data_IF_755276850146
#
_entry.id   IF_755276850146
#
_cell.length_a   1.000
_cell.length_b   1.000
_cell.length_c   1.000
_cell.angle_alpha   90.00
_cell.angle_beta   90.00
_cell.angle_gamma   90.00
#
_symmetry.space_group_name_H-M   'P 1'
#
loop_
_entity.id
_entity.type
_entity.pdbx_description
1 polymer ?
#
# COMPACT_ATOMS: atom_id res chain seq x y z
N UNK A 1 -39.15 -5.07 3.88
CA UNK A 1 -37.71 -5.39 2.62
C UNK A 1 -37.99 -6.12 1.49
N UNK A 2 -38.34 -5.54 0.14
CA UNK A 2 -39.00 -6.17 -0.86
C UNK A 2 -37.37 -6.39 -1.50
N UNK A 3 -37.28 -8.02 -1.87
CA UNK A 3 -36.18 -8.57 -2.15
C UNK A 3 -36.42 -8.19 -3.49
N UNK A 4 -36.04 -6.90 -4.15
CA UNK A 4 -36.08 -6.54 -5.94
C UNK A 4 -34.72 -7.63 -6.52
N UNK A 5 -35.28 -8.97 -7.17
CA UNK A 5 -34.24 -9.15 -7.79
C UNK A 5 -34.11 -8.62 -9.08
N UNK A 6 -32.98 -8.93 -9.67
CA UNK A 6 -32.27 -7.64 -10.84
C UNK A 6 -33.30 -8.65 -11.79
N UNK A 7 -34.47 -8.89 -12.22
CA UNK A 7 -35.59 -9.06 -12.96
C UNK A 7 -35.71 -7.59 -14.19
N UNK A 8 -35.25 -6.78 -13.41
CA UNK A 8 -35.51 -5.14 -14.86
C UNK A 8 -34.65 -5.07 -15.37
N UNK A 9 -33.84 -5.61 -15.38
CA UNK A 9 -32.24 -5.35 -16.74
C UNK A 9 -31.81 -6.89 -16.83
N UNK A 10 -32.17 -7.27 -18.63
CA UNK A 10 -31.13 -8.09 -19.15
C UNK A 10 -30.78 -7.64 -19.90
N UNK A 11 -29.54 -8.88 -20.55
CA UNK A 11 -29.14 -8.12 -21.99
C UNK A 11 -29.10 -9.19 -22.46
N UNK A 12 -29.39 -9.05 -24.03
CA UNK A 12 -29.37 -10.20 -25.15
C UNK A 12 -28.61 -9.33 -26.29
N UNK A 13 -27.71 -10.44 -26.90
CA UNK A 13 -27.49 -10.44 -28.03
C UNK A 13 -28.14 -10.29 -29.55
N UNK A 14 -27.99 -9.40 -30.32
CA UNK A 14 -28.50 -9.29 -31.18
C UNK A 14 -27.79 -10.39 -32.48
N UNK A 15 -27.87 -11.40 -33.10
CA UNK A 15 -27.28 -11.63 -33.75
C UNK A 15 -26.85 -11.20 -35.52
N UNK A 16 -27.22 -10.80 -35.72
CA UNK A 16 -27.32 -9.82 -37.44
C UNK A 16 -26.24 -8.57 -36.96
N UNK A 17 -25.87 -8.38 -35.73
CA UNK A 17 -24.90 -7.20 -35.63
C UNK A 17 -24.11 -7.17 -34.80
N UNK A 18 -24.28 -8.84 -34.03
CA UNK A 18 -22.64 -8.77 -33.45
C UNK A 18 -22.86 -8.33 -31.42
N UNK A 19 -24.14 -7.56 -31.10
CA UNK A 19 -23.81 -6.50 -30.37
C UNK A 19 -24.84 -7.26 -29.21
N UNK A 20 -24.30 -6.72 -27.90
CA UNK A 20 -25.28 -6.61 -26.64
C UNK A 20 -26.51 -5.51 -26.71
N UNK A 21 -27.35 -5.95 -26.35
CA UNK A 21 -28.45 -4.59 -25.94
C UNK A 21 -28.81 -5.31 -25.04
N UNK A 22 -29.43 -3.76 -24.14
CA UNK A 22 -29.57 -3.51 -22.67
C UNK A 22 -31.25 -3.56 -23.09
N UNK A 23 -31.82 -4.47 -22.54
CA UNK A 23 -33.41 -4.37 -22.00
C UNK A 23 -33.52 -3.96 -20.62
N UNK A 24 -34.37 -2.49 -20.69
CA UNK A 24 -34.64 -1.76 -19.09
C UNK A 24 -35.94 -2.38 -19.09
N UNK A 25 -36.51 -2.69 -18.18
CA UNK A 25 -37.91 -2.96 -18.00
C UNK A 25 -38.41 -2.13 -16.60
N UNK A 26 -39.61 -1.11 -16.88
CA UNK A 26 -39.96 -0.84 -15.68
C UNK A 26 -41.51 -0.67 -15.26
N UNK A 27 -42.54 -1.12 -14.64
CA UNK A 27 -43.64 -1.68 -15.05
C UNK A 27 -44.28 0.07 -15.09
N UNK A 28 -43.91 1.26 -14.52
CA UNK A 28 -44.31 2.75 -14.53
C UNK A 28 -44.44 3.39 -15.75
N UNK A 29 -43.57 2.36 -16.31
CA UNK A 29 -43.27 3.43 -18.03
C UNK A 29 -44.46 3.35 -18.31
N UNK A 30 -45.31 4.58 -18.41
CA UNK A 30 -46.07 4.55 -19.57
C UNK A 30 -45.66 3.57 -20.96
N UNK A 31 -47.27 3.40 -21.51
CA UNK A 31 -46.81 2.30 -22.69
C UNK A 31 -46.56 3.69 -23.94
N UNK A 32 -45.59 3.13 -24.11
CA UNK A 32 -45.58 4.77 -25.89
C UNK A 32 -45.88 3.81 -26.79
N UNK A 33 -45.97 4.48 -27.48
CA UNK A 33 -46.37 3.68 -29.22
C UNK A 33 -46.45 2.74 -29.65
N UNK A 34 -45.45 1.74 -28.88
CA UNK A 34 -45.13 0.42 -29.40
C UNK A 34 -46.14 -0.38 -28.00
N UNK A 35 -46.68 -0.07 -26.97
CA UNK A 35 -46.93 -0.68 -26.05
C UNK A 35 -46.44 -1.37 -24.93
N UNK A 36 -44.90 -0.96 -25.29
CA UNK A 36 -44.00 -1.69 -24.31
C UNK A 36 -43.92 -1.51 -23.29
N UNK A 37 -43.17 -1.88 -21.90
CA UNK A 37 -42.74 -1.17 -20.49
C UNK A 37 -41.42 -1.22 -20.62
N UNK A 38 -41.08 -1.69 -21.99
CA UNK A 38 -39.41 -2.11 -21.40
C UNK A 38 -38.99 -1.10 -22.67
N UNK A 39 -38.33 -0.94 -22.46
CA UNK A 39 -36.83 -0.18 -23.54
C UNK A 39 -35.74 -1.30 -24.19
N UNK A 40 -35.24 -0.60 -24.92
CA UNK A 40 -34.17 -1.64 -25.55
C UNK A 40 -32.92 -0.70 -26.07
N UNK A 41 -31.95 -0.56 -26.03
CA UNK A 41 -31.01 0.27 -26.34
C UNK A 41 -29.75 -0.90 -26.44
N UNK A 42 -29.03 -0.63 -28.03
CA UNK A 42 -27.55 -1.25 -27.65
C UNK A 42 -26.48 -0.71 -26.53
N UNK A 43 -26.07 -1.61 -26.36
CA UNK A 43 -24.75 -1.66 -24.78
C UNK A 43 -23.82 -0.07 -25.20
N UNK A 44 -23.43 -0.12 -26.58
CA UNK A 44 -22.53 0.86 -26.83
C UNK A 44 -23.09 2.25 -26.79
N UNK A 45 -24.80 2.79 -26.70
CA UNK A 45 -25.30 3.52 -26.30
C UNK A 45 -25.01 4.07 -24.75
N UNK A 46 -24.94 3.26 -24.22
CA UNK A 46 -24.54 3.58 -22.63
C UNK A 46 -23.35 3.62 -22.34
N UNK A 47 -22.55 3.05 -22.70
CA UNK A 47 -20.87 3.21 -22.78
C UNK A 47 -20.13 4.51 -23.98
N UNK A 48 -21.00 4.79 -24.95
CA UNK A 48 -19.88 5.44 -25.83
C UNK A 48 -18.90 5.12 -26.22
N UNK A 49 -17.73 5.56 -26.51
CA UNK A 49 -16.36 5.17 -26.78
C UNK A 49 -15.63 4.50 -25.87
N UNK A 50 -15.99 3.99 -24.70
CA UNK A 50 -15.55 2.95 -23.99
C UNK A 50 -16.33 1.79 -23.80
N UNK A 51 -17.16 1.62 -24.65
CA UNK A 51 -17.84 -0.01 -24.99
C UNK A 51 -15.61 -0.82 -25.32
N UNK A 52 -16.16 -1.92 -24.53
CA UNK A 52 -14.85 -2.53 -24.53
C UNK A 52 -15.35 -4.01 -24.11
N UNK A 53 -16.30 -4.72 -24.21
CA UNK A 53 -16.56 -5.91 -24.28
C UNK A 53 -15.40 -6.84 -25.64
N UNK A 54 -14.64 -7.68 -24.44
CA UNK A 54 -13.45 -8.36 -25.39
C UNK A 54 -14.14 -9.60 -26.04
N UNK A 55 -15.25 -10.11 -25.15
CA UNK A 55 -15.77 -11.53 -25.16
C UNK A 55 -16.53 -11.76 -26.65
N UNK A 56 -16.54 -12.91 -27.51
CA UNK A 56 -16.73 -13.02 -28.82
C UNK A 56 -18.42 -13.26 -27.99
N UNK A 57 -19.54 -12.59 -29.18
CA UNK A 57 -20.42 -12.95 -28.68
C UNK A 57 -21.21 -14.58 -29.28
N UNK A 58 -20.43 -15.45 -29.79
CA UNK A 58 -20.52 -16.92 -29.41
C UNK A 58 -20.65 -17.50 -28.76
N UNK A 59 -20.32 -17.06 -27.61
CA UNK A 59 -19.91 -17.39 -25.82
C UNK A 59 -21.00 -16.68 -24.96
N UNK A 60 -22.06 -16.76 -26.07
CA UNK A 60 -23.05 -15.75 -24.90
C UNK A 60 -24.32 -16.97 -24.63
N UNK A 61 -24.39 -16.72 -23.57
CA UNK A 61 -25.09 -17.79 -22.75
C UNK A 61 -26.61 -17.32 -22.65
N UNK A 62 -27.75 -17.47 -23.09
CA UNK A 62 -29.15 -16.75 -23.50
C UNK A 62 -29.51 -16.75 -22.27
N UNK A 63 -29.75 -17.71 -21.51
CA UNK A 63 -30.42 -18.14 -20.46
C UNK A 63 -30.20 -17.43 -18.79
N UNK A 64 -28.74 -17.30 -19.11
CA UNK A 64 -28.08 -16.39 -17.76
C UNK A 64 -28.01 -14.74 -18.56
N UNK A 65 -28.09 -14.97 -19.09
CA UNK A 65 -27.26 -13.40 -20.27
C UNK A 65 -25.91 -12.82 -19.49
N UNK A 66 -25.23 -13.80 -19.73
CA UNK A 66 -23.94 -13.19 -19.87
C UNK A 66 -23.10 -14.42 -20.27
N UNK A 67 -22.05 -13.85 -20.51
CA UNK A 67 -20.81 -14.75 -21.00
C UNK A 67 -20.32 -16.21 -20.61
N UNK A 68 -20.49 -17.47 -20.97
CA UNK A 68 -19.77 -18.51 -20.65
C UNK A 68 -18.32 -18.17 -20.12
N UNK A 69 -17.74 -18.52 -19.11
CA UNK A 69 -16.66 -18.55 -18.46
C UNK A 69 -15.81 -19.86 -19.28
N UNK A 70 -16.54 -20.78 -19.18
CA UNK A 70 -15.77 -21.74 -19.92
C UNK A 70 -16.83 -22.14 -21.41
N UNK A 71 -16.12 -22.98 -22.26
CA UNK A 71 -16.96 -23.36 -23.18
C UNK A 71 -16.07 -24.71 -23.87
N UNK A 72 -16.72 -25.66 -23.98
CA UNK A 72 -16.04 -26.88 -24.41
C UNK A 72 -14.79 -27.29 -23.59
N UNK A 73 -14.68 -27.24 -22.00
CA UNK A 73 -13.62 -27.20 -21.44
C UNK A 73 -12.84 -26.64 -21.33
N UNK A 74 -12.92 -25.17 -22.36
CA UNK A 74 -11.91 -24.45 -22.29
C UNK A 74 -11.79 -23.39 -21.50
N UNK A 75 -11.45 -22.80 -21.04
CA UNK A 75 -11.56 -21.22 -19.98
C UNK A 75 -11.64 -20.39 -20.97
N UNK A 76 -12.67 -19.35 -21.28
CA UNK A 76 -12.78 -18.31 -21.92
C UNK A 76 -12.46 -16.89 -20.85
N UNK A 77 -10.97 -16.16 -21.17
CA UNK A 77 -10.25 -15.77 -20.19
C UNK A 77 -10.73 -14.34 -20.63
N UNK A 78 -11.30 -13.87 -20.82
CA UNK A 78 -12.57 -12.09 -20.76
C UNK A 78 -13.65 -11.98 -20.62
N UNK A 79 -14.15 -13.20 -20.47
CA UNK A 79 -15.59 -13.55 -19.89
C UNK A 79 -15.92 -13.18 -18.25
N UNK A 80 -14.83 -13.56 -17.74
CA UNK A 80 -15.40 -12.94 -16.27
C UNK A 80 -14.91 -11.54 -15.86
N UNK A 81 -14.37 -10.74 -16.87
CA UNK A 81 -14.49 -9.40 -16.73
C UNK A 81 -15.41 -8.74 -17.30
N UNK A 82 -15.81 -8.94 -18.70
CA UNK A 82 -16.84 -8.67 -19.15
C UNK A 82 -18.40 -8.55 -18.33
N UNK A 83 -18.48 -10.38 -18.17
CA UNK A 83 -19.78 -10.55 -17.36
C UNK A 83 -19.54 -9.30 -15.73
N UNK A 84 -18.59 -8.94 -15.24
CA UNK A 84 -18.13 -7.83 -13.73
C UNK A 84 -19.14 -6.64 -14.57
N UNK A 85 -18.12 -6.42 -15.57
CA UNK A 85 -18.65 -4.57 -15.87
C UNK A 85 -20.20 -4.99 -16.70
N UNK A 86 -20.93 -5.88 -17.06
CA UNK A 86 -22.33 -5.92 -17.17
C UNK A 86 -23.44 -6.02 -15.93
N UNK A 87 -22.42 -6.48 -14.75
CA UNK A 87 -23.10 -6.38 -13.31
C UNK A 87 -23.47 -5.22 -12.68
N UNK A 88 -22.41 -4.47 -12.67
CA UNK A 88 -22.09 -3.07 -12.78
C UNK A 88 -22.89 -2.40 -13.54
N UNK A 89 -23.11 -2.30 -14.35
CA UNK A 89 -24.05 -1.62 -15.19
C UNK A 89 -25.11 -1.96 -14.79
N UNK A 90 -25.88 -3.23 -14.61
CA UNK A 90 -26.95 -3.54 -14.11
C UNK A 90 -27.38 -3.22 -12.70
N UNK A 91 -26.65 -2.83 -12.07
CA UNK A 91 -26.53 -2.31 -10.81
C UNK A 91 -26.66 -0.50 -10.43
N UNK A 92 -25.62 -0.16 -11.76
CA UNK A 92 -26.25 1.26 -11.76
C UNK A 92 -27.71 1.57 -12.42
N UNK A 93 -28.04 0.94 -13.29
CA UNK A 93 -29.49 0.91 -13.71
C UNK A 93 -30.37 0.98 -12.53
N UNK A 94 -30.02 -0.48 -11.66
CA UNK A 94 -31.00 -0.41 -10.54
C UNK A 94 -31.22 0.72 -9.64
N UNK A 95 -30.04 1.26 -9.01
CA UNK A 95 -29.50 2.24 -8.49
C UNK A 95 -30.63 3.38 -9.15
N UNK A 96 -30.92 4.11 -10.41
CA UNK A 96 -31.20 5.26 -10.86
C UNK A 96 -32.50 4.76 -11.01
N UNK A 97 -33.22 3.42 -11.11
CA UNK A 97 -34.72 2.92 -11.21
C UNK A 97 -35.32 2.89 -9.72
N UNK A 98 -34.40 3.21 -9.00
CA UNK A 98 -35.20 3.14 -7.21
C UNK A 98 -34.84 4.58 -6.58
N UNK A 99 -33.92 5.43 -7.39
CA UNK A 99 -33.66 6.88 -6.53
C UNK A 99 -34.48 8.15 -7.20
N UNK A 100 -35.02 7.76 -8.57
CA UNK A 100 -35.37 8.15 -9.74
C UNK A 100 -36.63 8.36 -9.87
N UNK A 101 -38.03 8.60 -9.67
CA UNK A 101 -39.33 7.97 -10.50
C UNK A 101 -39.03 8.47 -12.01
N UNK A 102 -39.07 7.43 -12.63
CA UNK A 102 -38.84 7.60 -14.01
C UNK A 102 -40.63 6.59 -14.66
N UNK A 103 -41.02 7.79 -15.81
CA UNK A 103 -42.56 7.47 -16.12
C UNK A 103 -42.31 7.19 -17.80
N UNK A 104 -41.29 7.23 -18.48
CA UNK A 104 -41.06 7.72 -19.77
C UNK A 104 -39.24 6.83 -19.84
N UNK A 105 -39.04 6.34 -21.06
CA UNK A 105 -37.91 5.78 -21.19
C UNK A 105 -36.60 6.80 -20.91
N UNK A 106 -37.15 7.69 -21.45
CA UNK A 106 -36.46 9.06 -21.54
C UNK A 106 -35.86 9.99 -20.18
N UNK A 107 -37.05 9.82 -19.48
CA UNK A 107 -36.57 9.87 -17.90
C UNK A 107 -35.64 8.91 -17.36
N UNK A 108 -35.60 7.65 -17.66
CA UNK A 108 -34.64 6.99 -17.01
C UNK A 108 -33.37 7.10 -17.87
N UNK A 109 -33.32 7.85 -18.98
CA UNK A 109 -32.10 8.05 -19.81
C UNK A 109 -31.20 9.31 -19.11
N UNK A 110 -32.52 10.35 -18.79
CA UNK A 110 -32.14 11.83 -18.40
C UNK A 110 -31.45 11.47 -16.79
N UNK A 111 -31.85 10.23 -16.03
CA UNK A 111 -31.83 10.25 -15.02
C UNK A 111 -30.19 9.25 -14.85
N UNK A 112 -30.22 8.66 -15.51
CA UNK A 112 -29.12 8.03 -15.77
C UNK A 112 -27.87 8.93 -16.25
N UNK A 113 -28.19 9.60 -17.32
CA UNK A 113 -26.97 10.17 -17.54
C UNK A 113 -26.83 11.52 -16.39
N UNK A 114 -27.76 12.07 -15.58
CA UNK A 114 -27.62 12.77 -14.35
C UNK A 114 -26.74 11.87 -13.66
N UNK A 115 -27.10 10.82 -13.12
CA UNK A 115 -26.43 10.10 -12.22
C UNK A 115 -24.94 9.78 -12.78
N UNK A 116 -24.17 9.57 -13.99
CA UNK A 116 -23.12 9.63 -14.64
C UNK A 116 -22.42 11.31 -14.29
N UNK A 117 -23.16 12.09 -14.63
CA UNK A 117 -22.65 13.43 -14.48
C UNK A 117 -22.49 14.17 -12.91
N UNK A 118 -23.26 12.96 -11.74
CA UNK A 118 -22.96 13.27 -10.39
C UNK A 118 -22.01 12.70 -10.33
N UNK A 119 -21.54 11.13 -11.16
CA UNK A 119 -20.19 10.66 -10.85
C UNK A 119 -19.06 11.97 -11.43
N UNK A 120 -19.10 11.90 -12.55
CA UNK A 120 -18.22 12.93 -12.96
C UNK A 120 -18.33 14.47 -11.84
N UNK A 121 -19.71 15.03 -11.60
CA UNK A 121 -19.34 16.43 -10.67
C UNK A 121 -18.71 15.47 -9.30
N UNK A 122 -18.50 14.03 -8.58
CA UNK A 122 -17.95 13.88 -7.50
C UNK A 122 -16.60 13.71 -7.38
N UNK A 123 -16.18 13.75 -8.90
CA UNK A 123 -14.77 13.40 -9.23
C UNK A 123 -14.42 14.58 -9.50
N UNK A 124 -15.00 15.51 -9.66
CA UNK A 124 -14.44 17.15 -9.35
C UNK A 124 -14.30 17.95 -8.37
N UNK A 125 -14.75 16.98 -7.16
CA UNK A 125 -14.66 17.69 -5.68
C UNK A 125 -12.97 16.94 -6.16
N UNK A 126 -12.51 17.18 -4.39
CA UNK A 126 -11.03 17.52 -4.06
C UNK A 126 -11.24 15.75 -3.36
N UNK A 127 -12.34 15.62 -2.55
CA UNK A 127 -12.70 14.51 -1.92
C UNK A 127 -12.66 12.83 -3.03
N UNK A 128 -14.06 12.90 -4.55
CA UNK A 128 -14.20 12.67 -5.54
C UNK A 128 -12.73 11.90 -6.10
N UNK A 129 -12.15 13.30 -6.67
CA UNK A 129 -10.75 12.99 -7.28
C UNK A 129 -9.78 11.88 -6.35
N UNK A 130 -9.33 12.70 -4.97
CA UNK A 130 -8.59 11.56 -4.36
C UNK A 130 -9.07 10.43 -4.46
N UNK A 131 -10.51 10.18 -4.68
CA UNK A 131 -11.21 9.18 -4.67
C UNK A 131 -10.45 7.83 -6.45
N UNK A 132 -11.09 8.86 -7.02
CA UNK A 132 -9.85 8.26 -8.57
C UNK A 132 -8.95 8.20 -8.44
N UNK A 133 -7.83 8.82 -8.18
CA UNK A 133 -6.84 8.92 -8.01
C UNK A 133 -6.26 7.71 -7.41
N UNK A 134 -6.80 7.55 -5.90
CA UNK A 134 -6.50 6.31 -5.35
C UNK A 134 -6.60 5.08 -6.08
N UNK A 135 -8.06 4.95 -7.34
CA UNK A 135 -8.23 3.58 -7.72
C UNK A 135 -7.48 3.62 -9.05
N UNK A 136 -6.86 4.76 -9.57
CA UNK A 136 -5.86 4.35 -10.50
C UNK A 136 -4.33 3.78 -10.05
N UNK A 137 -4.03 3.85 -8.90
CA UNK A 137 -3.42 3.16 -8.19
C UNK A 137 -3.10 1.90 -8.01
N UNK A 138 -4.61 1.57 -7.61
CA UNK A 138 -5.19 0.37 -7.29
C UNK A 138 -5.23 -0.53 -8.65
N UNK A 139 -5.99 -0.08 -9.73
CA UNK A 139 -5.97 -0.50 -11.15
C UNK A 139 -4.57 -1.33 -11.61
N UNK A 140 -3.32 -0.46 -11.11
CA UNK A 140 -2.21 -0.87 -11.70
C UNK A 140 -2.06 0.31 -12.76
N UNK A 141 -2.82 1.51 -13.01
CA UNK A 141 -2.86 2.31 -14.40
C UNK A 141 -1.26 3.03 -14.30
N UNK A 142 -1.06 3.80 -12.80
CA UNK A 142 -0.14 4.59 -12.47
C UNK A 142 1.30 4.05 -12.13
N UNK A 143 1.22 2.62 -12.11
CA UNK A 143 2.46 1.74 -12.21
C UNK A 143 2.09 0.01 -11.81
N UNK A 144 3.39 -0.46 -11.93
CA UNK A 144 3.04 -1.92 -11.75
C UNK A 144 2.23 -2.32 -10.97
N UNK A 145 1.31 -3.42 -11.31
CA UNK A 145 0.75 -4.39 -10.20
C UNK A 145 1.28 -4.42 -9.24
N UNK A 146 1.11 -4.67 -8.12
CA UNK A 146 1.54 -4.60 -6.60
C UNK A 146 1.63 -3.34 -5.74
N UNK A 147 1.70 -2.45 -6.28
CA UNK A 147 2.62 -1.15 -5.57
C UNK A 147 1.24 -0.66 -4.72
N UNK A 148 1.55 -1.09 -3.46
CA UNK A 148 0.29 -0.90 -1.94
C UNK A 148 -0.04 0.97 -1.88
N UNK A 149 0.88 1.52 -2.75
CA UNK A 149 0.65 3.61 -2.32
C UNK A 149 -0.62 3.79 -2.61
N UNK A 150 -1.57 2.91 -3.11
CA UNK A 150 -3.20 3.40 -3.12
C UNK A 150 -3.72 3.60 -1.20
N UNK A 151 -2.90 2.45 -0.72
CA UNK A 151 -3.66 2.64 1.24
C UNK A 151 -2.70 3.58 1.46
N UNK A 152 -1.58 4.51 1.38
CA UNK A 152 -1.35 5.78 1.20
C UNK A 152 -2.77 6.89 0.64
N UNK A 153 -3.46 6.57 -0.26
CA UNK A 153 -4.38 7.87 -0.42
C UNK A 153 -5.80 7.63 0.17
N UNK A 154 -5.98 5.86 0.76
CA UNK A 154 -6.98 5.70 1.55
C UNK A 154 -6.81 6.47 2.93
N UNK A 155 -5.65 6.40 3.51
CA UNK A 155 -5.50 7.30 4.68
C UNK A 155 -6.00 8.46 4.41
N UNK A 156 -5.45 9.33 3.30
CA UNK A 156 -5.54 11.03 3.27
C UNK A 156 -7.67 10.83 3.14
N UNK A 157 -7.87 9.97 1.86
CA UNK A 157 -9.34 9.78 1.76
C UNK A 157 -10.06 10.00 2.92
N UNK A 158 -9.99 8.79 3.88
CA UNK A 158 -10.42 8.39 5.67
C UNK A 158 -10.09 10.25 6.58
N UNK A 159 -9.16 10.94 5.98
CA UNK A 159 -8.99 12.15 7.14
C UNK A 159 -9.91 13.26 6.24
N UNK A 160 -9.86 13.32 4.81
CA UNK A 160 -11.01 14.11 4.13
C UNK A 160 -12.20 14.02 4.36
N UNK A 161 -12.73 12.29 4.80
CA UNK A 161 -14.63 12.14 5.27
C UNK A 161 -14.39 12.36 6.84
N UNK A 162 -13.25 12.69 7.46
CA UNK A 162 -13.34 12.29 9.20
C UNK A 162 -13.53 11.17 9.29
N UNK A 163 -13.30 9.99 8.63
CA UNK A 163 -13.86 8.78 9.10
C UNK A 163 -12.47 8.14 9.78
N UNK A 164 -11.31 8.77 10.59
CA UNK A 164 -10.46 8.27 11.37
C UNK A 164 -10.83 7.83 12.32
N UNK A 165 -10.59 6.76 12.96
CA UNK A 165 -11.06 5.41 13.60
C UNK A 165 -10.21 6.34 15.52
N UNK A 166 -11.35 6.46 16.08
CA UNK A 166 -10.82 7.09 17.19
C UNK A 166 -10.55 8.54 17.93
N UNK A 167 -10.43 9.06 16.39
CA UNK A 167 -10.02 10.44 16.47
C UNK A 167 -11.43 11.53 16.70
N UNK A 168 -11.55 12.29 17.54
CA UNK A 168 -12.78 13.48 17.38
C UNK A 168 -12.30 14.44 16.49
N UNK A 169 -13.19 14.21 14.92
CA UNK A 169 -12.83 15.21 14.18
C UNK A 169 -13.50 16.47 14.19
N UNK A 170 -12.70 17.59 13.81
CA UNK A 170 -13.49 19.11 14.77
C UNK A 170 -14.09 19.45 13.26
N UNK A 171 -14.72 18.72 12.34
CA UNK A 171 -15.96 19.15 11.43
C UNK A 171 -17.15 18.70 11.75
N UNK A 172 -17.84 20.37 11.05
CA UNK A 172 -19.27 20.48 11.37
C UNK A 172 -20.26 19.16 10.42
N UNK A 173 -20.43 18.22 10.49
CA UNK A 173 -21.15 17.31 9.51
C UNK A 173 -19.89 16.28 9.25
N UNK A 174 -18.84 15.68 10.02
CA UNK A 174 -18.33 14.83 10.05
C UNK A 174 -17.46 14.62 8.39
N UNK A 175 -17.60 15.94 7.89
CA UNK A 175 -16.92 16.17 6.12
C UNK A 175 -16.00 17.38 6.31
N UNK A 176 -14.51 17.34 5.46
CA UNK A 176 -13.61 17.91 5.83
C UNK A 176 -13.93 19.52 4.77
N UNK A 177 -14.18 20.66 5.58
CA UNK A 177 -14.20 21.57 4.33
C UNK A 177 -13.35 21.55 2.92
N UNK A 178 -12.51 20.84 2.63
CA UNK A 178 -12.05 20.22 1.59
C UNK A 178 -12.86 19.39 0.80
N UNK A 179 -12.92 18.40 1.72
CA UNK A 179 -13.98 17.45 0.85
C UNK A 179 -14.65 17.49 -0.36
N UNK A 180 -15.07 18.24 -0.25
CA UNK A 180 -16.90 19.18 -1.04
C UNK A 180 -15.97 20.03 -1.95
N UNK A 181 -14.56 20.74 -1.71
CA UNK A 181 -14.27 22.24 -2.49
C UNK A 181 -13.91 21.49 -4.00
N UNK A 182 -14.53 22.05 -5.33
CA UNK A 182 -13.93 22.00 -6.37
C UNK A 182 -12.73 21.93 -6.05
N UNK A 183 -11.81 20.53 -6.94
CA UNK A 183 -11.00 20.35 -6.85
C UNK A 183 -9.62 21.69 -7.65
N UNK A 184 -10.32 21.52 -8.84
CA UNK A 184 -10.29 22.96 -9.72
C UNK A 184 -9.73 24.64 -9.18
N UNK A 185 -10.77 24.75 -7.46
CA UNK A 185 -10.71 26.06 -7.12
C UNK A 185 -9.15 25.83 -6.00
N UNK A 186 -8.44 24.71 -5.90
CA UNK A 186 -7.32 24.34 -5.22
C UNK A 186 -6.08 25.01 -5.81
N UNK A 187 -6.41 26.70 -5.29
CA UNK A 187 -4.90 27.52 -5.32
C UNK A 187 -3.92 27.44 -4.47
N UNK A 188 -2.77 28.20 -4.07
CA UNK A 188 -1.64 27.98 -3.45
C UNK A 188 -2.29 28.54 -1.82
N UNK A 189 -3.29 28.97 -1.87
CA UNK A 189 -4.03 29.52 -0.74
C UNK A 189 -4.67 28.89 0.44
N UNK A 190 -5.70 28.15 -0.86
CA UNK A 190 -6.36 26.61 -0.15
C UNK A 190 -5.66 25.87 0.47
N UNK A 191 -4.35 25.34 -0.78
CA UNK A 191 -3.28 24.45 -0.06
C UNK A 191 -2.19 24.27 1.08
N UNK A 192 -2.09 26.27 1.27
CA UNK A 192 -1.73 26.90 2.48
C UNK A 192 -2.49 26.35 3.75
N UNK A 193 -3.60 26.38 3.22
CA UNK A 193 -4.77 26.61 5.00
C UNK A 193 -5.06 24.46 4.75
N UNK A 194 -5.08 23.56 3.87
CA UNK A 194 -5.03 22.37 3.62
C UNK A 194 -3.42 22.10 5.05
N UNK A 195 -2.51 22.95 4.63
CA UNK A 195 -1.11 22.42 5.05
C UNK A 195 -1.32 22.80 7.03
N UNK A 196 -1.80 23.63 7.34
CA UNK A 196 -2.06 24.18 8.14
C UNK A 196 -3.09 23.22 9.12
N UNK A 197 -4.54 23.32 8.45
CA UNK A 197 -4.96 22.12 8.69
C UNK A 197 -4.49 20.75 9.36
N UNK A 198 -3.69 20.14 8.47
CA UNK A 198 -3.21 19.14 8.65
C UNK A 198 -2.38 19.04 9.51
N UNK A 199 -1.34 20.17 9.78
CA UNK A 199 -0.22 20.42 10.80
C UNK A 199 -0.79 20.34 12.53
N UNK A 200 -2.23 20.81 12.50
CA UNK A 200 -2.91 21.28 13.66
C UNK A 200 -3.64 19.59 14.22
N UNK A 201 -4.14 18.93 12.99
CA UNK A 201 -5.07 17.77 13.23
C UNK A 201 -4.24 16.79 13.19
N UNK A 202 -3.40 16.78 12.37
CA UNK A 202 -2.03 15.53 11.98
C UNK A 202 -0.69 15.65 11.79
N UNK A 203 0.06 16.21 13.06
CA UNK A 203 1.12 16.55 13.01
C UNK A 203 2.37 15.36 13.08
N UNK A 204 1.28 14.03 13.31
CA UNK A 204 2.47 12.98 13.27
C UNK A 204 2.91 12.52 11.47
N UNK A 205 2.10 12.56 11.11
CA UNK A 205 1.34 12.21 9.42
C UNK A 205 1.91 13.83 8.72
N UNK A 206 1.71 14.70 8.65
CA UNK A 206 1.89 16.14 8.31
C UNK A 206 2.48 15.81 6.74
N UNK A 207 3.74 15.53 6.50
CA UNK A 207 4.59 15.54 5.71
C UNK A 207 3.65 14.31 4.51
N UNK A 208 3.29 13.45 4.87
CA UNK A 208 2.80 12.49 4.60
C UNK A 208 1.56 12.81 3.57
N UNK A 209 0.87 13.71 4.54
CA UNK A 209 -0.68 14.09 3.85
C UNK A 209 -0.53 15.11 3.03
N UNK A 210 0.43 15.94 2.98
CA UNK A 210 0.61 17.05 2.34
C UNK A 210 1.31 16.77 0.82
N UNK A 211 1.77 15.71 1.12
CA UNK A 211 2.64 15.31 -0.27
C UNK A 211 1.40 14.57 -0.99
N UNK A 212 0.52 13.52 -0.47
CA UNK A 212 -0.45 13.13 -0.93
C UNK A 212 -1.44 14.16 -1.74
N UNK A 213 -1.85 14.73 -0.65
CA UNK A 213 -3.06 15.96 -1.35
C UNK A 213 -2.03 16.72 -2.65
N UNK A 214 -1.28 17.21 -2.39
CA UNK A 214 -0.36 17.88 -3.75
C UNK A 214 0.01 16.68 -5.02
N UNK A 215 0.28 15.33 -4.50
CA UNK A 215 -0.16 14.48 -5.78
C UNK A 215 -1.30 14.31 -6.00
N UNK A 216 -2.36 14.20 -5.50
CA UNK A 216 -3.93 14.35 -6.12
C UNK A 216 -4.38 15.68 -7.31
N UNK A 217 -4.06 16.50 -6.25
CA UNK A 217 -4.13 18.27 -7.04
C UNK A 217 -3.33 18.30 -8.68
N UNK A 218 -2.06 17.74 -8.32
CA UNK A 218 -0.91 17.94 -9.54
C UNK A 218 -1.29 17.27 -10.52
N UNK A 219 -1.81 16.24 -10.50
CA UNK A 219 -2.50 14.83 -11.43
C UNK A 219 -3.59 15.37 -11.93
N UNK A 220 -4.90 16.16 -11.40
CA UNK A 220 -5.54 16.65 -11.49
C UNK A 220 -4.89 17.59 -12.83
N UNK A 221 -4.19 18.56 -12.57
CA UNK A 221 -3.69 19.77 -13.46
C UNK A 221 -3.16 19.59 -14.65
N UNK A 222 -2.47 18.06 -14.50
CA UNK A 222 -1.67 17.61 -15.79
C UNK A 222 -2.33 16.64 -16.89
N UNK A 223 -3.61 15.79 -16.12
CA UNK A 223 -4.46 15.35 -16.91
C UNK A 223 -5.73 16.21 -17.43
N UNK A 224 -6.43 17.11 -16.94
CA UNK A 224 -7.76 17.36 -17.18
C UNK A 224 -7.74 19.01 -17.88
N UNK A 225 -6.31 19.80 -17.46
CA UNK A 225 -6.35 21.02 -18.07
C UNK A 225 -4.99 20.81 -19.35
N UNK A 226 -5.01 20.33 -20.14
CA UNK A 226 -4.33 20.81 -21.43
C UNK A 226 -3.80 22.14 -21.54
N UNK A 227 -3.97 23.20 -20.44
CA UNK A 227 -3.93 24.34 -20.19
C UNK A 227 -2.41 24.68 -19.56
N UNK A 228 -0.97 24.84 -20.94
CA UNK A 228 -0.25 24.87 -20.30
C UNK A 228 0.77 25.85 -18.87
N UNK A 229 -0.19 26.94 -19.29
CA UNK A 229 -0.13 28.08 -18.33
C UNK A 229 -0.17 28.16 -17.17
N UNK A 230 -1.07 27.06 -16.42
CA UNK A 230 -1.50 26.73 -15.25
C UNK A 230 0.10 25.85 -14.81
N UNK A 231 0.83 26.40 -14.42
CA UNK A 231 1.90 26.45 -13.71
C UNK A 231 1.34 26.13 -12.27
N UNK A 232 1.28 24.84 -11.23
CA UNK A 232 1.14 25.07 -9.73
C UNK A 232 2.36 25.23 -9.54
N UNK A 233 2.55 26.89 -9.41
CA UNK A 233 3.69 27.70 -8.79
C UNK A 233 4.47 26.96 -7.48
N UNK A 234 3.53 26.08 -6.88
CA UNK A 234 3.94 25.55 -5.43
C UNK A 234 4.82 24.97 -5.68
N UNK A 235 6.14 25.37 -4.73
CA UNK A 235 7.56 24.54 -4.50
C UNK A 235 7.04 24.13 -3.31
N UNK A 236 6.97 22.56 -2.88
CA UNK A 236 6.52 21.92 -1.52
C UNK A 236 7.74 21.86 -0.62
N UNK A 237 9.31 22.99 -1.16
CA UNK A 237 10.52 22.88 0.08
C UNK A 237 9.57 24.07 0.53
N UNK A 238 8.65 25.58 -0.25
CA UNK A 238 8.71 26.92 0.19
C UNK A 238 7.56 26.41 1.31
N UNK A 239 6.87 25.67 1.61
CA UNK A 239 6.00 25.22 2.88
C UNK A 239 6.50 24.45 3.48
N UNK A 240 7.60 23.65 3.58
CA UNK A 240 7.68 22.85 4.40
C UNK A 240 8.64 22.97 5.80
N UNK A 241 9.34 24.01 5.44
CA UNK A 241 9.67 25.01 6.55
C UNK A 241 9.05 25.63 7.63
N UNK A 242 8.20 26.10 7.67
CA UNK A 242 7.09 26.49 7.70
C UNK A 242 5.95 25.96 8.99
N UNK A 243 6.08 24.66 8.13
CA UNK A 243 5.12 23.91 8.56
C UNK A 243 5.74 22.56 9.28
N UNK A 244 7.51 22.74 9.48
CA UNK A 244 7.86 21.08 10.40
C UNK A 244 7.85 22.06 11.84
N UNK A 245 7.26 21.03 12.47
CA UNK A 245 6.70 20.69 13.76
C UNK A 245 8.05 20.53 13.72
N UNK A 246 8.99 21.10 15.00
CA UNK A 246 10.40 20.09 14.83
C UNK A 246 9.93 19.18 15.36
N UNK A 247 10.57 17.95 14.80
CA UNK A 247 9.93 16.83 15.24
C UNK A 247 10.85 17.00 16.15
N UNK A 248 10.13 16.29 17.60
CA UNK A 248 11.57 15.69 18.84
C UNK A 248 12.03 14.86 17.80
N UNK A 249 13.38 14.80 18.25
CA UNK A 249 13.95 14.25 17.53
C UNK A 249 14.36 13.17 19.23
N UNK A 250 13.18 12.61 19.67
CA UNK A 250 13.18 11.74 20.52
C UNK A 250 13.63 10.27 20.28
N UNK A 251 14.81 10.59 20.20
CA UNK A 251 15.70 9.36 19.47
C UNK A 251 15.35 8.45 19.62
N UNK A 252 15.17 7.69 18.15
CA UNK A 252 14.91 6.35 17.63
C UNK A 252 15.78 5.64 18.31
N UNK A 253 15.59 4.80 19.65
CA UNK A 253 15.84 4.13 20.55
C UNK A 253 16.96 3.08 19.73
N UNK A 254 18.57 3.16 19.81
CA UNK A 254 19.93 1.67 20.03
C UNK A 254 19.38 1.45 21.01
N UNK A 255 20.25 0.22 21.15
CA UNK A 255 20.63 -0.57 21.89
C UNK A 255 22.01 -0.05 22.44
N UNK A 256 22.27 0.16 24.11
CA UNK A 256 23.86 -0.76 24.56
C UNK A 256 24.34 -1.43 24.29
N UNK A 257 25.30 -1.85 24.22
CA UNK A 257 26.05 -2.97 24.03
C UNK A 257 25.37 -4.17 25.88
N UNK A 258 25.50 -3.27 26.52
CA UNK A 258 24.92 -4.10 27.62
C UNK A 258 23.90 -4.81 27.29
N UNK A 259 22.57 -3.93 27.11
CA UNK A 259 21.15 -4.68 26.56
C UNK A 259 21.22 -5.01 25.35
N UNK A 260 22.29 -5.45 24.47
CA UNK A 260 22.40 -6.49 23.21
C UNK A 260 22.85 -7.48 23.96
N UNK A 261 23.80 -7.53 24.97
CA UNK A 261 24.02 -9.15 25.23
C UNK A 261 23.07 -9.59 26.20
N UNK A 262 22.09 -8.54 27.03
CA UNK A 262 21.15 -9.09 27.69
C UNK A 262 19.95 -10.02 26.40
N UNK A 263 19.73 -9.34 25.67
CA UNK A 263 18.89 -9.49 24.84
C UNK A 263 18.94 -10.92 24.05
N UNK A 264 20.95 -11.18 23.89
CA UNK A 264 21.56 -12.24 23.16
C UNK A 264 21.38 -13.55 24.41
N UNK A 265 21.41 -13.14 25.37
CA UNK A 265 21.56 -14.21 26.28
C UNK A 265 20.23 -14.45 26.86
N UNK A 266 19.17 -13.84 26.44
CA UNK A 266 17.79 -13.64 27.41
C UNK A 266 17.04 -15.38 27.16
N UNK A 267 16.31 -15.62 28.08
CA UNK A 267 15.87 -17.27 28.40
C UNK A 267 14.12 -16.80 28.02
N UNK A 268 14.02 -16.96 26.80
CA UNK A 268 12.96 -17.12 26.10
C UNK A 268 11.37 -17.81 26.69
N UNK A 269 11.53 -18.57 27.67
CA UNK A 269 10.78 -19.30 28.53
C UNK A 269 10.06 -18.78 29.61
N UNK A 270 10.72 -17.48 30.04
CA UNK A 270 10.48 -16.62 30.70
C UNK A 270 9.24 -15.97 30.61
N UNK A 271 8.40 -15.46 29.60
CA UNK A 271 7.74 -14.88 28.80
C UNK A 271 7.35 -15.56 27.71
N UNK A 272 5.27 -15.17 28.07
CA UNK A 272 4.65 -16.02 26.55
C UNK A 272 4.23 -17.25 26.92
N UNK A 273 4.29 -18.22 28.10
CA UNK A 273 3.89 -19.28 28.21
C UNK A 273 3.09 -20.32 27.62
N UNK A 274 2.17 -19.54 26.34
CA UNK A 274 1.42 -19.99 25.59
C UNK A 274 1.98 -20.57 24.31
N UNK A 275 3.29 -19.80 24.15
CA UNK A 275 3.80 -19.59 22.95
C UNK A 275 5.01 -20.57 23.03
N UNK A 276 4.91 -21.44 21.51
CA UNK A 276 5.89 -22.40 21.67
C UNK A 276 7.76 -22.25 21.90
N UNK A 277 8.37 -23.03 22.47
CA UNK A 277 9.70 -22.31 22.68
C UNK A 277 10.37 -22.16 21.21
N UNK A 278 10.60 -23.01 20.54
CA UNK A 278 10.86 -22.64 18.60
C UNK A 278 10.15 -21.23 18.53
N UNK A 279 9.17 -20.98 18.61
CA UNK A 279 8.31 -19.57 18.23
C UNK A 279 9.01 -18.61 18.98
N UNK A 280 9.48 -18.74 20.27
CA UNK A 280 10.15 -17.90 20.66
C UNK A 280 11.27 -17.23 20.55
N UNK A 281 12.08 -18.35 20.09
CA UNK A 281 13.70 -18.82 19.74
C UNK A 281 13.53 -17.94 18.43
N UNK A 282 12.76 -18.56 17.63
CA UNK A 282 12.58 -17.76 16.17
C UNK A 282 12.39 -16.09 16.05
N UNK A 283 12.07 -15.55 17.03
CA UNK A 283 11.91 -14.11 17.59
C UNK A 283 13.16 -13.23 17.62
N UNK A 284 13.92 -14.12 18.82
CA UNK A 284 15.29 -13.70 19.08
C UNK A 284 16.19 -13.81 18.11
N UNK A 285 16.01 -15.10 17.24
CA UNK A 285 17.20 -15.26 15.97
C UNK A 285 17.01 -14.41 15.28
N UNK A 286 15.76 -13.92 14.56
CA UNK A 286 15.37 -13.02 13.84
C UNK A 286 15.50 -11.38 14.14
N UNK A 287 15.74 -11.24 15.23
CA UNK A 287 16.52 -9.86 15.73
C UNK A 287 17.72 -9.74 15.63
N UNK A 288 18.69 -11.26 15.86
CA UNK A 288 19.44 -11.22 15.96
C UNK A 288 20.07 -11.19 14.45
N UNK A 289 19.67 -11.94 13.61
CA UNK A 289 20.27 -12.03 12.31
C UNK A 289 19.92 -10.41 11.22
N UNK A 290 18.71 -9.55 11.80
CA UNK A 290 18.44 -8.08 11.47
C UNK A 290 20.13 -7.05 12.02
N UNK A 291 20.85 -7.47 13.13
CA UNK A 291 21.34 -6.79 13.87
C UNK A 291 22.81 -7.33 13.25
N UNK A 292 23.11 -8.68 13.04
CA UNK A 292 24.43 -9.11 11.89
C UNK A 292 24.81 -8.55 10.80
N UNK A 293 23.54 -9.07 10.00
CA UNK A 293 23.36 -8.83 8.55
C UNK A 293 22.79 -7.38 8.34
N UNK A 294 22.45 -6.94 9.29
CA UNK A 294 22.75 -4.90 9.30
C UNK A 294 21.28 -4.79 7.93
N UNK A 295 20.15 -5.64 7.83
CA UNK A 295 19.41 -5.49 7.20
C UNK A 295 17.88 -5.30 7.56
N UNK A 296 16.75 -5.10 6.62
CA UNK A 296 15.54 -4.74 7.04
C UNK A 296 14.91 -5.91 7.58
N UNK A 297 13.87 -5.72 8.49
CA UNK A 297 13.17 -6.89 8.60
C UNK A 297 12.14 -7.68 7.60
N UNK A 298 12.28 -6.76 6.82
CA UNK A 298 11.48 -7.67 5.57
C UNK A 298 12.07 -8.22 5.03
N UNK A 299 13.85 -7.53 4.10
CA UNK A 299 14.86 -8.62 4.02
C UNK A 299 14.86 -9.61 4.23
N UNK A 300 14.94 -9.69 6.28
CA UNK A 300 15.25 -11.10 6.43
C UNK A 300 13.90 -12.19 6.30
N UNK A 301 12.97 -11.84 6.59
CA UNK A 301 11.55 -12.35 6.42
C UNK A 301 11.69 -12.80 5.42
N UNK A 302 11.93 -12.03 4.12
CA UNK A 302 12.16 -13.06 2.90
C UNK A 302 13.57 -13.77 2.16
N UNK A 303 14.71 -13.70 3.14
CA UNK A 303 15.88 -14.44 3.06
C UNK A 303 15.51 -15.88 2.64
N UNK A 304 16.11 -16.53 1.24
CA UNK A 304 15.80 -17.61 0.99
C UNK A 304 17.12 -18.19 1.39
N UNK A 305 17.18 -19.68 1.04
CA UNK A 305 18.14 -20.79 1.38
C UNK A 305 19.09 -20.84 0.13
N UNK A 306 18.73 -20.60 -1.46
CA UNK A 306 19.32 -20.43 -2.47
C UNK A 306 20.15 -19.52 -2.40
N UNK A 307 20.11 -18.19 -1.95
CA UNK A 307 20.74 -17.10 -2.25
C UNK A 307 22.15 -16.75 -1.04
N UNK A 308 22.02 -17.71 -0.31
CA UNK A 308 22.98 -18.18 0.44
C UNK A 308 24.26 -19.19 -0.10
N UNK A 309 25.32 -18.80 -0.48
CA UNK A 309 26.15 -19.37 -1.11
C UNK A 309 27.95 -19.72 -0.62
N UNK A 310 28.39 -19.83 -0.71
CA UNK A 310 29.79 -20.36 -0.69
C UNK A 310 30.41 -19.54 -1.91
N UNK A 311 31.41 -18.43 -1.62
CA UNK A 311 32.08 -17.63 -2.26
C UNK A 311 33.54 -18.60 -2.53
N UNK A 312 33.78 -18.99 -3.83
CA UNK A 312 34.67 -20.03 -4.40
C UNK A 312 36.03 -19.25 -4.30
N UNK A 313 36.19 -17.87 -4.39
CA UNK A 313 37.08 -16.76 -4.37
C UNK A 313 37.99 -17.08 -3.02
N UNK A 314 36.85 -16.44 -1.97
CA UNK A 314 37.40 -15.94 -0.24
C UNK A 314 37.12 -17.00 0.61
N UNK A 315 36.17 -18.18 -0.26
CA UNK A 315 36.06 -19.43 1.17
C UNK A 315 35.02 -19.06 2.19
N UNK A 316 34.41 -17.99 1.61
CA UNK A 316 33.26 -17.31 2.99
C UNK A 316 31.81 -18.09 2.35
N UNK A 317 30.87 -17.81 3.26
CA UNK A 317 29.62 -18.02 3.09
C UNK A 317 29.07 -16.28 2.79
N UNK A 318 28.28 -16.02 1.55
CA UNK A 318 27.27 -15.08 1.85
C UNK A 318 26.55 -14.93 1.14
N UNK A 319 25.46 -13.80 1.43
CA UNK A 319 23.69 -13.72 0.88
C UNK A 319 23.91 -12.92 0.04
N UNK A 320 23.36 -13.27 -1.18
CA UNK A 320 23.39 -12.27 -2.49
C UNK A 320 21.54 -12.16 -1.82
N UNK A 321 21.16 -10.76 -2.17
CA UNK A 321 20.44 -10.27 -2.14
C UNK A 321 20.38 -8.77 -2.41
N UNK A 322 18.75 -8.82 -3.72
CA UNK A 322 18.61 -7.18 -3.41
C UNK A 322 17.24 -6.71 -2.40
N UNK A 323 17.25 -5.62 -1.69
CA UNK A 323 16.54 -5.15 -0.99
C UNK A 323 14.90 -4.76 -1.70
N UNK A 324 14.44 -5.39 -1.19
CA UNK A 324 12.81 -5.35 -1.13
C UNK A 324 12.64 -3.60 -2.09
N UNK A 325 12.97 -2.91 -1.37
CA UNK A 325 13.21 -1.07 -1.50
C UNK A 325 13.81 -0.71 -2.76
N UNK A 326 14.19 -1.87 -3.51
CA UNK A 326 15.30 -1.52 -4.71
C UNK A 326 15.33 -2.06 -5.75
N UNK A 327 14.65 -3.63 -5.63
CA UNK A 327 14.65 -4.40 -6.39
C UNK A 327 13.89 -3.61 -8.34
N UNK A 328 13.76 -2.24 -8.34
CA UNK A 328 13.14 -1.95 -9.14
C UNK A 328 14.14 -0.91 -9.56
N UNK A 329 15.16 -0.31 -9.50
CA UNK A 329 15.92 0.59 -9.40
C UNK A 329 17.58 0.71 -9.34
N UNK A 330 18.06 -0.51 -9.11
CA UNK A 330 19.52 -1.48 -8.67
C UNK A 330 19.68 -2.43 -9.36
N UNK A 331 20.51 -2.66 -10.52
CA UNK A 331 20.79 -3.87 -10.57
C UNK A 331 22.27 -4.24 -10.14
N UNK A 332 23.07 -3.35 -9.62
CA UNK A 332 24.32 -3.69 -9.27
C UNK A 332 24.22 -4.10 -7.05
N UNK A 333 23.23 -3.82 -7.22
CA UNK A 333 22.99 -4.01 -5.48
C UNK A 333 22.12 -5.59 -5.28
N UNK A 334 21.87 -6.46 -6.53
CA UNK A 334 21.60 -7.34 -6.05
C UNK A 334 22.90 -8.70 -6.41
N UNK A 335 24.14 -7.70 -6.60
CA UNK A 335 25.64 -8.47 -6.90
C UNK A 335 26.35 -8.49 -5.68
N UNK A 336 25.83 -7.63 -4.76
CA UNK A 336 26.60 -6.95 -3.42
C UNK A 336 26.08 -8.06 -2.51
N UNK A 337 27.60 -8.63 -2.10
CA UNK A 337 27.42 -10.13 -1.11
C UNK A 337 27.42 -9.29 0.34
N UNK A 338 26.97 -9.78 1.08
CA UNK A 338 26.80 -9.76 2.95
C UNK A 338 27.27 -10.79 3.22
N UNK A 339 28.58 -10.83 3.57
CA UNK A 339 30.02 -11.70 4.35
C UNK A 339 28.99 -12.43 5.51
N UNK A 340 28.94 -13.67 5.66
CA UNK A 340 28.52 -13.87 6.76
C UNK A 340 29.05 -14.41 7.94
N UNK A 341 29.27 -13.47 9.06
CA UNK A 341 30.28 -14.11 10.04
C UNK A 341 29.93 -15.85 10.71
N UNK A 342 30.50 -15.64 11.74
CA UNK A 342 30.20 -17.17 12.00
C UNK A 342 28.99 -17.02 13.13
N UNK A 343 28.74 -15.77 13.85
CA UNK A 343 27.33 -15.78 14.47
C UNK A 343 26.24 -15.95 13.66
N UNK A 344 25.86 -15.77 12.63
CA UNK A 344 24.94 -15.36 11.35
C UNK A 344 24.76 -16.81 11.09
N UNK A 345 25.85 -17.12 10.30
CA UNK A 345 26.01 -18.09 9.77
C UNK A 345 25.44 -19.25 10.80
N UNK A 346 25.63 -19.76 12.26
CA UNK A 346 25.01 -20.54 12.74
C UNK A 346 23.55 -20.83 13.18
N UNK A 347 23.14 -19.35 13.14
CA UNK A 347 21.76 -19.21 13.12
C UNK A 347 21.05 -19.62 11.79
N UNK A 348 21.50 -19.27 10.39
CA UNK A 348 21.82 -19.80 9.25
C UNK A 348 21.24 -21.25 9.42
N UNK A 349 22.32 -21.67 9.40
CA UNK A 349 22.51 -23.22 9.45
C UNK A 349 21.46 -24.22 10.33
N UNK A 350 21.26 -23.36 11.42
CA UNK A 350 20.39 -23.98 12.11
C UNK A 350 18.75 -24.00 11.88
N UNK A 351 18.17 -23.10 11.08
CA UNK A 351 16.93 -22.57 10.10
C UNK A 351 16.94 -23.65 8.93
N UNK A 352 18.40 -23.51 8.21
CA UNK A 352 18.34 -24.30 6.98
C UNK A 352 17.99 -25.62 6.69
N UNK A 353 18.90 -26.27 7.95
CA UNK A 353 18.71 -28.20 7.99
C UNK A 353 19.00 -28.25 7.04
N UNK A 354 18.84 -28.92 6.46
CA UNK A 354 18.83 -30.49 5.65
C UNK A 354 18.13 -29.75 4.03
N UNK A 355 17.47 -28.35 4.64
CA UNK A 355 17.06 -28.11 2.85
C UNK A 355 17.48 -27.17 1.99
N UNK A 356 17.51 -27.36 0.71
CA UNK A 356 18.16 -26.84 -0.17
C UNK A 356 17.78 -25.35 -0.84
N UNK A 357 15.95 -25.62 -0.57
CA UNK A 357 15.52 -24.05 -1.67
C UNK A 357 14.53 -23.56 -0.29
N UNK A 358 13.63 -22.62 -0.72
CA UNK A 358 12.68 -21.98 0.14
C UNK A 358 13.06 -20.75 0.92
N UNK A 359 12.03 -20.43 1.84
CA UNK A 359 12.85 -19.20 2.88
C UNK A 359 13.18 -19.85 3.86
N UNK A 360 14.26 -19.21 4.34
CA UNK A 360 15.12 -19.60 5.39
C UNK A 360 14.34 -19.73 7.15
N UNK A 361 13.46 -18.76 7.07
CA UNK A 361 12.33 -18.53 8.48
C UNK A 361 11.41 -19.24 8.74
N UNK A 362 10.83 -20.14 9.52
CA UNK A 362 9.81 -20.61 9.07
C UNK A 362 8.64 -19.70 9.13
N UNK A 363 8.67 -18.50 9.49
CA UNK A 363 7.31 -17.37 9.44
C UNK A 363 7.02 -17.44 7.87
N UNK A 364 8.04 -17.92 7.23
CA UNK A 364 8.13 -17.16 5.42
C UNK A 364 7.41 -18.69 4.66
N UNK A 365 7.69 -19.59 5.52
CA UNK A 365 7.32 -21.31 4.60
C UNK A 365 6.46 -21.66 4.58
N UNK A 366 5.23 -20.64 5.40
CA UNK A 366 3.84 -20.94 4.81
C UNK A 366 3.56 -19.96 3.81
N UNK A 367 4.38 -19.38 3.07
CA UNK A 367 3.64 -18.11 2.44
C UNK A 367 4.16 -18.59 0.72
N UNK A 368 2.98 -19.12 -0.11
CA UNK A 368 3.17 -19.73 -1.27
C UNK A 368 3.76 -18.41 -2.10
N UNK A 369 4.87 -18.83 -2.95
CA UNK A 369 5.70 -17.82 -3.23
C UNK A 369 4.75 -17.14 -4.87
N UNK A 370 3.69 -18.36 -5.26
CA UNK A 370 2.70 -18.12 -6.73
C UNK A 370 1.48 -17.55 -6.07
N UNK A 371 1.57 -17.10 -4.56
CA UNK A 371 0.37 -16.45 -4.27
C UNK A 371 0.22 -14.95 -4.39
N UNK A 372 -0.72 -14.18 -4.39
CA UNK A 372 -0.61 -12.78 -4.47
C UNK A 372 0.13 -12.06 -3.76
N UNK A 373 0.97 -10.88 -4.38
CA UNK A 373 1.91 -10.76 -3.54
C UNK A 373 1.69 -9.54 -2.24
N UNK A 374 0.33 -8.85 -2.73
CA UNK A 374 -0.74 -8.09 -1.00
C UNK A 374 -0.69 -9.72 -0.39
N UNK A 375 -1.00 -10.85 -0.12
CA UNK A 375 -1.31 -11.48 0.63
C UNK A 375 -0.06 -11.99 1.11
N UNK A 376 1.01 -12.13 0.33
CA UNK A 376 2.67 -12.64 1.05
C UNK A 376 2.84 -11.09 1.68
N UNK A 377 2.72 -9.87 1.47
CA UNK A 377 3.12 -9.20 2.03
C UNK A 377 2.21 -8.22 3.17
N UNK A 378 1.15 -8.86 3.27
CA UNK A 378 0.11 -8.91 4.22
C UNK A 378 0.60 -9.75 5.82
N UNK A 379 1.01 -11.21 5.13
CA UNK A 379 1.52 -12.28 6.03
C UNK A 379 3.16 -11.65 6.73
N UNK A 380 4.13 -11.11 6.12
CA UNK A 380 5.29 -10.74 6.39
C UNK A 380 5.10 -9.42 7.33
N UNK A 381 4.10 -8.78 7.05
CA UNK A 381 3.82 -7.25 8.32
C UNK A 381 3.31 -8.06 9.50
N UNK A 382 2.42 -9.45 9.49
CA UNK A 382 2.05 -10.00 10.72
C UNK A 382 3.31 -11.07 11.28
N UNK A 383 4.29 -11.23 11.05
CA UNK A 383 5.38 -11.96 11.31
C UNK A 383 6.35 -10.86 11.80
N UNK A 384 6.60 -9.47 11.46
CA UNK A 384 7.02 -8.77 12.09
C UNK A 384 6.01 -7.90 13.58
N UNK A 385 4.83 -7.87 13.21
CA UNK A 385 4.40 -7.71 13.86
C UNK A 385 4.19 -8.50 15.26
N UNK A 386 4.44 -9.53 15.12
CA UNK A 386 4.83 -10.61 15.90
C UNK A 386 6.12 -10.72 16.84
N UNK A 387 7.25 -10.39 15.79
CA UNK A 387 8.46 -10.43 16.45
C UNK A 387 8.30 -8.57 17.29
N UNK A 388 7.91 -7.87 16.74
CA UNK A 388 7.75 -6.27 17.41
C UNK A 388 7.11 -6.75 19.36
N UNK A 389 5.82 -7.31 19.06
CA UNK A 389 5.40 -7.57 20.35
C UNK A 389 6.12 -8.70 21.57
N UNK A 390 6.82 -9.37 20.84
CA UNK A 390 7.61 -10.50 21.37
C UNK A 390 9.34 -9.81 22.16
N UNK A 391 9.60 -9.10 21.01
CA UNK A 391 10.46 -7.73 21.71
C UNK A 391 10.28 -7.04 23.14
N UNK A 392 9.12 -6.35 23.08
CA UNK A 392 8.82 -5.38 23.44
C UNK A 392 8.27 -6.13 25.08
N UNK A 393 7.70 -7.67 24.90
CA UNK A 393 7.66 -8.41 26.48
C UNK A 393 9.22 -8.92 26.81
N UNK A 394 10.27 -9.05 26.31
CA UNK A 394 11.48 -8.99 26.31
C UNK A 394 12.16 -7.80 27.19
N UNK A 395 11.84 -6.70 26.78
CA UNK A 395 12.22 -5.28 27.25
C UNK A 395 11.60 -5.29 28.34
N UNK A 396 10.55 -5.33 28.85
CA UNK A 396 9.74 -5.54 30.33
C UNK A 396 10.48 -6.27 30.60
N UNK A 397 10.58 -7.44 30.46
CA UNK A 397 10.79 -8.71 31.49
C UNK A 397 12.68 -8.22 31.85
N UNK A 398 13.37 -7.62 30.94
CA UNK A 398 14.64 -7.05 31.11
C UNK A 398 14.75 -5.92 32.05
N UNK A 399 13.03 -5.17 32.62
CA UNK A 399 13.14 -4.43 33.59
C UNK A 399 13.81 -2.85 32.50
N UNK A 400 13.97 -3.10 31.22
CA UNK A 400 14.29 -1.79 30.23
C UNK A 400 13.41 -0.21 30.67
N UNK A 401 13.90 0.42 30.52
CA UNK A 401 12.55 2.02 31.33
C UNK A 401 12.24 2.04 30.14
N UNK A 402 13.16 2.22 28.56
CA UNK A 402 12.35 2.46 27.59
C UNK A 402 12.26 1.37 26.74
N UNK A 403 10.64 0.61 26.49
CA UNK A 403 10.60 -0.27 25.41
C UNK A 403 9.76 0.33 24.27
N UNK A 404 10.25 1.13 24.10
CA UNK A 404 9.64 1.87 22.32
C UNK A 404 10.33 0.91 21.77
N UNK A 405 10.43 -0.30 21.40
CA UNK A 405 11.68 -1.15 20.63
C UNK A 405 10.72 -1.40 19.52
N UNK A 406 11.24 -1.87 18.60
CA UNK A 406 10.76 -2.24 17.41
C UNK A 406 12.03 -3.38 16.33
N UNK A 407 11.96 -3.83 15.62
CA UNK A 407 12.62 -4.75 14.80
C UNK A 407 13.79 -3.57 13.85
N UNK A 408 13.36 -2.23 14.08
CA UNK A 408 14.12 -1.56 13.15
C UNK A 408 15.19 -1.51 14.19
N UNK A 409 14.83 -1.30 15.32
CA UNK A 409 16.07 -1.15 17.08
C UNK A 409 16.91 -2.01 16.16
N UNK A 410 17.05 -2.92 15.77
CA UNK A 410 18.36 -3.74 15.96
C UNK A 410 19.17 -3.03 14.48
N UNK A 411 18.85 -2.98 13.97
CA UNK A 411 18.97 -2.22 11.99
C UNK A 411 19.88 -0.68 12.64
N UNK A 412 19.14 -0.07 13.30
CA UNK A 412 19.82 1.46 14.03
C UNK A 412 20.84 1.28 14.99
N UNK A 413 21.05 0.20 15.59
CA UNK A 413 21.92 -0.04 16.76
C UNK A 413 23.25 -0.54 15.83
N UNK A 414 23.07 -1.28 15.06
CA UNK A 414 24.67 -2.08 14.42
C UNK A 414 24.66 -0.70 13.28
N UNK A 415 24.34 0.12 12.59
CA UNK A 415 24.40 1.55 11.79
C UNK A 415 25.05 2.66 12.51
N UNK A 416 24.41 2.56 13.76
CA UNK A 416 24.76 3.97 14.80
C UNK A 416 26.19 3.28 14.96
N UNK A 417 26.09 2.37 15.41
CA UNK A 417 27.82 1.76 16.12
C UNK A 417 28.97 1.76 15.17
N UNK A 418 28.69 0.99 13.82
CA UNK A 418 29.30 1.26 12.30
C UNK A 418 29.72 2.62 12.16
N UNK A 419 28.86 3.37 11.95
CA UNK A 419 28.41 5.09 12.29
C UNK A 419 29.65 6.03 13.08
N UNK A 420 29.84 5.29 14.20
CA UNK A 420 31.02 5.60 15.48
C UNK A 420 32.11 4.88 15.22
N UNK A 421 32.43 4.28 14.53
CA UNK A 421 33.59 3.23 14.85
C UNK A 421 34.23 3.63 12.91
N UNK A 422 33.39 3.37 12.26
CA UNK A 422 33.90 4.09 10.89
C UNK A 422 33.58 5.45 10.50
N UNK A 423 34.55 6.09 10.19
CA UNK A 423 34.67 7.84 9.55
C UNK A 423 33.62 7.70 8.30
N UNK A 424 34.07 7.06 7.57
CA UNK A 424 33.80 6.81 5.72
C UNK A 424 32.32 6.58 5.91
N UNK A 425 31.44 7.24 5.64
CA UNK A 425 29.71 7.07 5.78
C UNK A 425 29.54 6.23 4.10
N UNK A 426 30.54 6.48 3.24
CA UNK A 426 29.77 5.60 1.79
C UNK A 426 30.27 4.05 1.88
N UNK A 427 31.38 3.73 2.98
CA UNK A 427 31.20 2.30 3.30
C UNK A 427 29.98 2.21 4.20
N UNK A 428 29.25 2.73 5.57
CA UNK A 428 28.88 2.29 5.90
C UNK A 428 27.33 2.33 5.10
N UNK A 429 27.35 2.78 4.58
CA UNK A 429 26.16 3.37 3.17
C UNK A 429 25.59 1.92 2.56
N UNK A 430 26.95 1.57 2.03
CA UNK A 430 27.12 0.57 0.96
C UNK A 430 26.88 -0.95 1.50
N UNK A 431 27.36 -1.13 3.10
CA UNK A 431 27.07 -2.48 3.72
C UNK A 431 25.78 -1.97 4.38
N UNK A 432 24.75 -1.05 4.62
CA UNK A 432 23.83 -1.10 5.07
C UNK A 432 22.67 -0.92 4.26
N UNK A 433 23.24 -0.93 2.97
CA UNK A 433 22.16 -0.64 1.57
C UNK A 433 21.56 0.60 1.65
N UNK A 434 21.83 1.29 2.37
CA UNK A 434 21.14 2.58 2.37
C UNK A 434 21.69 3.87 2.06
N UNK A 435 21.37 4.81 1.40
CA UNK A 435 22.34 6.38 1.16
C UNK A 435 22.73 6.94 2.66
N UNK A 436 23.58 7.74 2.29
CA UNK A 436 24.57 8.48 3.15
C UNK A 436 23.46 9.33 3.65
N UNK A 437 22.84 9.90 2.92
CA UNK A 437 22.11 10.88 3.33
C UNK A 437 21.50 10.53 4.90
N UNK A 438 20.57 8.85 4.31
CA UNK A 438 19.85 8.30 5.67
C UNK A 438 20.72 7.69 6.55
N UNK A 439 22.16 7.40 6.34
CA UNK A 439 22.98 7.56 7.60
C UNK A 439 23.35 8.50 8.39
N UNK A 440 23.76 9.94 8.10
CA UNK A 440 24.01 11.33 8.39
C UNK A 440 22.51 11.47 9.45
N UNK A 441 21.13 11.78 8.80
CA UNK A 441 19.78 12.29 9.31
C UNK A 441 19.35 10.96 10.09
N UNK A 442 19.15 9.97 10.02
CA UNK A 442 18.12 8.73 10.60
C UNK A 442 19.36 8.09 11.63
N UNK A 443 20.07 7.83 11.16
CA UNK A 443 21.17 6.55 12.20
C UNK A 443 21.92 7.12 13.43
N UNK A 444 22.89 8.34 12.50
CA UNK A 444 23.57 9.37 13.34
C UNK A 444 22.69 10.53 14.62
N UNK A 445 22.58 9.81 15.55
CA UNK A 445 22.58 10.44 16.30
C UNK A 445 23.49 11.13 16.64
N UNK A 446 23.29 12.63 16.89
CA UNK A 446 24.89 13.32 17.61
C UNK A 446 24.56 13.48 19.12
N UNK A 447 23.73 12.99 19.53
CA UNK A 447 23.88 13.24 21.21
C UNK A 447 24.10 11.48 21.59
N UNK A 448 23.89 10.85 20.98
CA UNK A 448 24.76 9.30 21.28
C UNK A 448 26.21 9.55 20.94
N UNK A 449 26.38 9.87 19.44
CA UNK A 449 27.77 9.94 19.22
C UNK A 449 28.87 10.84 20.70
N UNK A 450 28.05 11.90 20.63
CA UNK A 450 28.55 12.71 22.18
C UNK A 450 28.86 11.99 23.47
N UNK A 451 27.97 10.85 23.56
CA UNK A 451 28.18 10.32 24.76
C UNK A 451 29.04 9.11 24.55
N UNK A 452 29.27 8.64 23.61
CA UNK A 452 30.02 7.51 23.46
C UNK A 452 31.50 7.99 23.06
N UNK A 453 31.96 9.45 22.98
CA UNK A 453 32.79 10.16 22.72
C UNK A 453 33.46 10.27 24.09
N UNK A 454 34.26 9.80 24.50
CA UNK A 454 35.27 10.19 25.86
C UNK A 454 35.72 11.05 25.29
N UNK A 455 36.04 11.77 25.79
CA UNK A 455 37.29 13.21 25.36
C UNK A 455 38.02 12.71 25.92
N UNK A 456 38.50 12.02 26.89
CA UNK A 456 39.89 11.23 27.46
C UNK A 456 40.79 10.31 26.13
N UNK A 457 39.91 10.16 24.85
CA UNK A 457 40.68 9.31 24.16
C UNK A 457 41.42 10.22 22.92
N UNK A 458 41.56 11.51 23.03
CA UNK A 458 41.69 12.59 22.04
C UNK A 458 43.08 13.56 22.96
N UNK A 459 43.12 13.20 24.40
CA UNK A 459 44.40 14.01 24.88
C UNK A 459 45.07 12.86 25.07
N UNK A 460 45.83 12.27 24.06
CA UNK A 460 47.24 11.75 24.27
C UNK A 460 48.03 12.80 23.93
#
# INVERSE_FOLDING_TARGET
>A
MVQITIKNVSFKVHKATQSVNVFVYNPNFAKGDTGSKTVRKALKFFWGTNYRLQTDVTFWNAETSRFLTVFKKVPVDTAPEDNKQLDELARQFKTVLEAVPCYTPEDFFNAYKASLNVEAASVQTVLGYAIYYRDLWKSGKMREKGSRNYTNYDKLIHKLQGTVKGVKMPWANGVSKFANMPIANVDDEVFKEFCKFVRDNFPNDYDNNVKRFRAVVYHYQQKENDNPSFKFGFRLSAYLPECQKKKDKTGKRTLTQKEFNELKAFDVDLIHPKMKHEDKQLCIDMLLLQYYLVSRPVDILQMRIEDIKLDSDTGLYAWFYCPEKKKNYDTDSRNTPVWLAKEPLAIIQKYKGTRKSGYLLPFSCNVNVKTDINKRLLDLSKAREKVNRFFKSVCANLGWSDINVTTYTMRRTIITNMAIINPNKEEVSAIAKTSVHNIQEVYTDKRQITRNIRLDNYYM
#
